data_IF_078068916313
#
_entry.id   IF_078068916313
#
_cell.length_a   1.000
_cell.length_b   1.000
_cell.length_c   1.000
_cell.angle_alpha   90.00
_cell.angle_beta   90.00
_cell.angle_gamma   90.00
#
_symmetry.space_group_name_H-M   'P 1'
#
loop_
_entity.id
_entity.type
_entity.pdbx_description
1 polymer ?
#
# COMPACT_ATOMS: atom_id res chain seq x y z
N UNK A 1 46.78 0.20 26.42
CA UNK A 1 46.45 0.63 24.79
C UNK A 1 45.73 -0.80 24.28
N UNK A 2 46.41 -1.49 23.95
CA UNK A 2 46.17 -2.52 23.07
C UNK A 2 44.17 -3.20 23.66
N UNK A 3 43.86 -3.13 24.41
CA UNK A 3 42.88 -3.66 24.72
C UNK A 3 41.62 -2.50 24.45
N UNK A 4 42.03 -1.16 24.23
CA UNK A 4 41.39 0.02 23.71
C UNK A 4 41.02 -0.60 22.21
N UNK A 5 42.11 -0.64 21.75
CA UNK A 5 42.32 -1.28 19.98
C UNK A 5 41.34 -2.11 19.76
N UNK A 6 41.21 -3.32 20.95
CA UNK A 6 40.50 -4.77 20.64
C UNK A 6 38.96 -4.21 20.47
N UNK A 7 38.96 -3.63 21.76
CA UNK A 7 37.29 -2.89 21.88
C UNK A 7 36.84 -2.16 20.89
N UNK A 8 37.36 -1.09 20.14
CA UNK A 8 37.03 -0.02 19.11
C UNK A 8 37.01 -1.43 17.84
N UNK A 9 37.93 -2.26 17.76
CA UNK A 9 37.43 -3.60 16.92
C UNK A 9 36.21 -4.25 16.51
N UNK A 10 36.05 -4.87 17.58
CA UNK A 10 34.88 -5.50 18.23
C UNK A 10 33.60 -4.82 17.73
N UNK A 11 33.67 -3.63 18.73
CA UNK A 11 32.43 -2.28 18.13
C UNK A 11 31.84 -2.34 16.90
N UNK A 12 33.15 -1.83 16.06
CA UNK A 12 33.44 -1.72 14.62
C UNK A 12 32.48 -2.72 13.94
N UNK A 13 32.98 -4.00 14.33
CA UNK A 13 32.51 -5.57 13.70
C UNK A 13 31.04 -5.58 14.10
N UNK A 14 30.72 -5.50 15.20
CA UNK A 14 29.10 -5.44 15.44
C UNK A 14 28.09 -4.00 15.16
N UNK A 15 28.61 -2.61 14.55
CA UNK A 15 27.92 -1.87 14.03
C UNK A 15 27.88 -2.55 12.41
N UNK A 16 28.93 -3.17 11.89
CA UNK A 16 28.86 -3.68 10.33
C UNK A 16 27.81 -4.59 10.20
N UNK A 17 28.10 -5.44 11.07
CA UNK A 17 27.15 -6.77 10.53
C UNK A 17 25.67 -6.00 10.64
N UNK A 18 24.95 -4.82 11.88
CA UNK A 18 24.25 -4.45 11.95
C UNK A 18 23.55 -3.66 10.91
N UNK A 19 24.77 -3.35 10.48
CA UNK A 19 24.67 -2.59 8.76
C UNK A 19 24.11 -3.29 7.99
N UNK A 20 24.83 -4.49 7.88
CA UNK A 20 25.06 -5.51 6.61
C UNK A 20 23.38 -6.27 6.82
N UNK A 21 22.80 -6.20 7.81
CA UNK A 21 21.47 -6.75 7.99
C UNK A 21 20.46 -5.70 7.58
N UNK A 22 20.58 -4.75 9.01
CA UNK A 22 19.31 -3.93 8.38
C UNK A 22 18.90 -3.13 7.33
N UNK A 23 20.39 -2.69 6.50
CA UNK A 23 20.34 -2.35 5.17
C UNK A 23 19.32 -2.84 3.92
N UNK A 24 19.44 -4.41 3.87
CA UNK A 24 18.77 -4.85 2.87
C UNK A 24 17.22 -5.19 3.53
N UNK A 25 17.26 -5.33 4.79
CA UNK A 25 15.56 -5.53 4.88
C UNK A 25 14.93 -4.02 5.15
N UNK A 26 16.18 -3.08 5.06
CA UNK A 26 15.14 -1.59 4.15
C UNK A 26 14.96 -1.16 3.31
N UNK A 27 16.00 -1.84 2.69
CA UNK A 27 15.54 -1.42 0.91
C UNK A 27 14.91 -2.63 0.29
N UNK A 28 14.72 -3.98 0.32
CA UNK A 28 14.11 -5.06 0.00
C UNK A 28 12.64 -5.28 0.90
N UNK A 29 12.35 -4.79 2.04
CA UNK A 29 11.40 -5.52 2.96
C UNK A 29 10.26 -4.98 2.61
N UNK A 30 10.62 -3.80 3.99
CA UNK A 30 9.66 -2.48 3.94
C UNK A 30 10.12 -0.94 4.00
N UNK A 31 9.84 -0.22 3.53
CA UNK A 31 9.52 0.78 2.70
C UNK A 31 8.35 1.79 3.61
N UNK A 32 8.40 2.59 4.59
CA UNK A 32 7.25 3.64 5.45
C UNK A 32 7.26 4.57 4.65
N UNK A 33 5.58 4.30 4.32
CA UNK A 33 5.38 5.23 3.97
C UNK A 33 4.13 6.12 4.58
N UNK A 34 4.10 7.58 4.76
CA UNK A 34 2.82 8.53 5.24
C UNK A 34 1.74 8.73 4.29
N UNK A 35 0.71 8.12 5.08
CA UNK A 35 -0.60 8.92 3.96
C UNK A 35 -0.77 10.09 4.26
N UNK A 36 -1.23 10.73 2.84
CA UNK A 36 -0.74 12.37 2.51
C UNK A 36 -2.77 12.71 1.61
N UNK A 37 -3.40 13.02 2.29
CA UNK A 37 -5.01 13.44 1.93
C UNK A 37 -5.63 12.89 2.93
N UNK A 38 -7.10 13.39 2.22
CA UNK A 38 -8.21 12.08 3.22
C UNK A 38 -8.73 11.38 2.28
N UNK A 39 -8.74 10.83 0.65
CA UNK A 39 -9.08 10.27 0.06
C UNK A 39 -9.08 8.81 0.34
N UNK A 40 -8.21 8.30 1.13
CA UNK A 40 -8.46 7.09 1.48
C UNK A 40 -9.16 6.74 3.28
N UNK A 41 -9.61 8.36 4.04
CA UNK A 41 -10.44 8.17 5.05
C UNK A 41 -12.13 7.66 4.98
N UNK A 42 -12.37 6.82 5.64
CA UNK A 42 -11.68 6.56 7.10
C UNK A 42 -11.02 5.44 7.27
N UNK A 43 -10.83 4.68 6.39
CA UNK A 43 -9.69 3.27 6.69
C UNK A 43 -8.28 3.91 7.06
N UNK A 44 -7.81 4.83 6.13
CA UNK A 44 -6.49 5.35 6.02
C UNK A 44 -6.23 7.21 6.68
N UNK A 45 -6.38 7.53 7.73
CA UNK A 45 -6.09 8.72 7.84
C UNK A 45 -4.93 9.38 7.87
N UNK A 46 -4.85 10.95 7.39
CA UNK A 46 -3.80 11.49 6.88
C UNK A 46 -2.79 11.57 8.57
N UNK A 47 -1.46 11.30 7.83
CA UNK A 47 -0.19 10.83 8.60
C UNK A 47 -0.31 9.82 9.20
N UNK A 48 -1.02 8.76 8.68
CA UNK A 48 -0.87 7.54 9.43
C UNK A 48 0.62 6.92 8.43
N UNK A 49 1.16 6.12 9.93
CA UNK A 49 2.75 5.58 9.03
C UNK A 49 2.21 3.63 8.52
N UNK A 50 2.08 4.16 7.23
CA UNK A 50 2.11 2.08 6.78
C UNK A 50 3.59 1.82 6.71
N UNK A 51 3.11 0.36 6.84
CA UNK A 51 4.26 -0.82 6.27
C UNK A 51 3.56 -1.52 5.38
N UNK A 52 4.54 -1.43 3.95
CA UNK A 52 3.84 -1.78 2.78
C UNK A 52 4.88 -3.28 2.71
N UNK A 53 4.16 -4.16 1.95
CA UNK A 53 4.79 -5.63 1.57
C UNK A 53 5.29 -4.85 -0.25
N UNK A 54 6.37 -5.20 -0.76
CA UNK A 54 6.43 -4.86 -1.97
C UNK A 54 6.74 -5.77 -2.93
N UNK A 55 7.14 -7.24 -2.55
CA UNK A 55 7.10 -8.31 -2.33
C UNK A 55 5.95 -9.17 -3.30
N UNK A 56 5.20 -9.38 -2.71
CA UNK A 56 3.70 -10.42 -2.69
C UNK A 56 3.62 -9.99 -4.17
N UNK A 57 3.39 -8.82 -4.73
CA UNK A 57 3.02 -8.36 -5.95
C UNK A 57 3.82 -9.17 -7.26
N UNK A 58 5.21 -9.88 -7.13
CA UNK A 58 5.84 -10.51 -7.87
C UNK A 58 5.41 -11.57 -7.55
N UNK A 59 4.89 -12.17 -7.36
CA UNK A 59 4.56 -13.69 -7.30
C UNK A 59 3.07 -13.87 -7.40
N UNK A 60 2.33 -12.56 -6.71
CA UNK A 60 0.50 -13.24 -6.89
C UNK A 60 -0.01 -11.78 -8.03
N UNK A 61 -0.79 -11.77 -8.16
CA UNK A 61 -1.69 -10.77 -9.17
C UNK A 61 -2.33 -9.92 -8.05
N UNK A 62 -2.92 -8.75 -8.34
CA UNK A 62 -3.95 -8.24 -7.35
C UNK A 62 -5.12 -8.71 -7.43
N UNK A 63 -6.28 -8.43 -6.20
CA UNK A 63 -6.95 -9.14 -6.06
C UNK A 63 -7.91 -7.89 -5.95
N UNK A 64 -9.39 -7.61 -5.77
CA UNK A 64 -9.80 -6.95 -5.95
C UNK A 64 -10.63 -6.47 -4.36
N UNK A 65 -10.27 -5.55 -3.74
CA UNK A 65 -10.37 -4.99 -2.63
C UNK A 65 -8.89 -5.00 -2.01
N UNK A 66 -8.08 -5.20 -2.31
CA UNK A 66 -6.61 -4.87 -1.97
C UNK A 66 -6.53 -3.32 -2.02
N UNK A 67 -5.81 -2.94 -1.00
CA UNK A 67 -5.19 -1.70 -0.93
C UNK A 67 -3.84 -1.42 -1.18
N UNK A 68 -3.63 -0.97 -2.22
CA UNK A 68 -2.62 -1.03 -3.12
C UNK A 68 -1.59 0.44 -2.94
N UNK A 69 -0.26 0.49 -2.86
CA UNK A 69 0.62 1.33 -2.95
C UNK A 69 1.21 1.50 -4.83
N UNK A 70 1.23 2.80 -5.36
CA UNK A 70 1.72 2.82 -7.13
C UNK A 70 2.00 3.49 -7.18
N UNK A 71 3.17 3.59 -7.99
CA UNK A 71 3.30 5.42 -8.59
C UNK A 71 2.23 5.72 -9.76
N UNK A 72 2.03 7.35 -9.32
CA UNK A 72 1.33 7.95 -10.20
C UNK A 72 1.81 8.15 -11.36
N UNK A 73 1.05 7.49 -12.71
CA UNK A 73 1.11 7.40 -14.02
C UNK A 73 1.75 8.50 -14.61
N UNK A 74 1.11 9.72 -14.30
CA UNK A 74 1.94 11.31 -14.73
C UNK A 74 3.03 11.84 -14.03
N UNK A 75 3.37 11.28 -12.64
CA UNK A 75 4.81 11.42 -12.04
C UNK A 75 4.86 10.58 -11.37
N UNK A 76 6.12 9.72 -11.73
CA UNK A 76 6.66 8.33 -11.19
C UNK A 76 7.29 8.67 -10.16
N UNK A 77 7.38 9.89 -9.18
CA UNK A 77 7.92 10.17 -7.95
C UNK A 77 6.74 10.91 -7.05
N UNK A 78 5.86 10.50 -7.12
CA UNK A 78 4.45 10.31 -6.48
C UNK A 78 4.19 9.53 -6.30
N UNK A 79 3.64 8.65 -5.36
CA UNK A 79 3.07 7.44 -4.39
C UNK A 79 2.06 7.75 -4.06
N UNK A 80 1.09 7.09 -4.67
CA UNK A 80 -0.59 7.26 -4.24
C UNK A 80 -0.93 5.83 -3.34
N UNK A 81 -1.98 5.54 -2.44
CA UNK A 81 -2.81 4.69 -1.63
C UNK A 81 -4.10 4.64 -2.58
N UNK A 82 -4.75 3.39 -2.87
CA UNK A 82 -5.80 3.48 -3.66
C UNK A 82 -6.10 2.02 -3.50
N UNK A 83 -7.66 1.41 -3.18
CA UNK A 83 -8.17 0.49 -3.43
C UNK A 83 -8.38 0.20 -4.63
N UNK A 84 -8.10 -0.93 -4.59
CA UNK A 84 -8.42 -1.45 -6.47
C UNK A 84 -9.86 -2.56 -6.41
N UNK A 85 -10.48 -1.45 -6.98
CA UNK A 85 -12.24 -1.87 -7.50
C UNK A 85 -12.67 -2.60 -8.63
N UNK A 86 -11.91 -2.52 -9.76
CA UNK A 86 -11.83 -2.94 -11.07
C UNK A 86 -10.45 -3.86 -11.26
N UNK A 87 -11.06 -5.06 -11.94
CA UNK A 87 -9.85 -6.04 -12.22
C UNK A 87 -9.56 -5.75 -13.77
N UNK A 88 -8.10 -6.78 -14.56
CA UNK A 88 -8.44 -6.29 -16.09
C UNK A 88 -9.57 -7.04 -16.71
N UNK A 89 -10.37 -6.64 -17.49
CA UNK A 89 -11.61 -7.22 -18.90
C UNK A 89 -13.08 -6.94 -18.01
N UNK A 90 -12.88 -6.29 -16.94
CA UNK A 90 -14.10 -5.83 -16.27
C UNK A 90 -14.69 -4.29 -16.85
N UNK A 91 -16.01 -3.89 -16.38
CA UNK A 91 -16.70 -2.60 -16.73
C UNK A 91 -17.27 -2.02 -15.25
N UNK A 92 -16.71 -0.83 -14.65
CA UNK A 92 -17.34 -0.51 -13.50
C UNK A 92 -18.15 0.63 -13.85
N UNK A 93 -19.50 0.69 -13.33
CA UNK A 93 -20.92 1.64 -13.49
C UNK A 93 -20.79 2.39 -12.37
N UNK A 94 -20.88 3.31 -11.81
CA UNK A 94 -21.40 3.92 -10.82
C UNK A 94 -22.44 4.82 -10.77
N UNK A 95 -23.74 4.33 -10.21
CA UNK A 95 -24.95 5.08 -10.45
C UNK A 95 -25.48 4.67 -8.94
N UNK A 96 -26.17 6.08 -8.92
CA UNK A 96 -27.51 5.51 -7.31
C UNK A 96 -26.43 5.03 -6.23
N UNK A 97 -25.14 5.99 -5.70
CA UNK A 97 -24.34 5.70 -4.81
C UNK A 97 -23.61 4.27 -4.71
N UNK A 98 -24.26 3.20 -5.51
CA UNK A 98 -23.93 1.97 -5.61
C UNK A 98 -22.54 1.96 -7.08
N UNK A 99 -21.75 0.65 -6.94
CA UNK A 99 -20.79 0.62 -7.64
C UNK A 99 -21.30 -0.72 -7.94
N UNK A 100 -21.33 -0.70 -9.44
CA UNK A 100 -21.74 -2.17 -9.84
C UNK A 100 -20.15 -2.85 -11.14
N UNK A 101 -20.03 -3.83 -10.88
CA UNK A 101 -18.99 -4.48 -11.80
C UNK A 101 -19.77 -5.52 -12.67
N UNK A 102 -19.09 -5.44 -14.13
CA UNK A 102 -19.87 -6.63 -14.95
C UNK A 102 -18.21 -6.97 -15.22
N UNK A 103 -18.58 -8.50 -15.59
CA UNK A 103 -17.20 -9.12 -15.98
C UNK A 103 -17.54 -9.45 -17.59
N UNK A 104 -16.37 -10.06 -17.80
CA UNK A 104 -16.17 -9.86 -19.47
C UNK A 104 -17.18 -11.02 -20.02
N UNK A 105 -18.52 -11.53 -19.46
CA UNK A 105 -19.54 -12.54 -19.81
C UNK A 105 -20.43 -11.44 -19.39
N UNK A 106 -20.48 -10.35 -19.01
CA UNK A 106 -21.49 -9.58 -18.84
C UNK A 106 -22.10 -10.05 -17.13
N UNK A 107 -21.68 -10.60 -16.28
CA UNK A 107 -22.20 -11.13 -15.16
C UNK A 107 -22.22 -9.97 -14.48
N UNK A 108 -23.31 -9.34 -13.56
CA UNK A 108 -23.28 -8.12 -12.52
C UNK A 108 -23.01 -8.63 -11.70
N UNK A 109 -22.09 -7.68 -10.90
CA UNK A 109 -21.83 -7.79 -9.61
C UNK A 109 -22.08 -6.42 -8.26
N UNK A 110 -23.14 -6.21 -7.68
CA UNK A 110 -22.96 -5.38 -6.61
C UNK A 110 -21.63 -5.21 -5.63
N UNK A 111 -20.92 -4.27 -5.79
CA UNK A 111 -19.68 -4.08 -4.58
C UNK A 111 -20.29 -3.84 -3.56
N UNK A 112 -19.82 -4.85 -2.83
CA UNK A 112 -20.31 -4.66 -0.54
C UNK A 112 -18.93 -3.62 -0.41
N UNK A 113 -19.52 -2.91 -0.40
CA UNK A 113 -18.57 -1.43 0.72
C UNK A 113 -18.94 -1.12 1.77
N UNK A 114 -19.41 -2.34 2.62
CA UNK A 114 -20.31 -2.17 3.93
C UNK A 114 -18.58 -2.59 4.85
N UNK A 115 -18.08 -3.76 4.25
CA UNK A 115 -16.69 -4.15 4.57
C UNK A 115 -15.26 -3.04 4.94
N UNK A 116 -15.76 -1.93 4.27
CA UNK A 116 -14.32 -0.31 4.30
C UNK A 116 -15.54 0.34 4.65
N UNK A 117 -16.13 0.89 4.46
CA UNK A 117 -17.27 2.50 4.26
C UNK A 117 -18.22 2.22 5.19
N UNK A 118 -18.14 2.93 6.13
CA UNK A 118 -20.07 3.24 7.12
C UNK A 118 -20.83 3.33 6.21
N UNK A 119 -21.94 3.25 6.23
CA UNK A 119 -23.23 3.52 5.66
C UNK A 119 -23.66 4.61 5.76
N UNK A 120 -22.75 5.34 6.67
CA UNK A 120 -23.35 7.02 6.60
C UNK A 120 -22.33 7.86 5.82
N UNK A 121 -21.08 7.10 5.10
CA UNK A 121 -20.32 7.80 4.59
C UNK A 121 -20.88 7.56 3.17
N UNK A 122 -20.92 8.45 2.81
CA UNK A 122 -21.87 8.85 1.11
C UNK A 122 -21.58 10.08 0.57
N UNK A 123 -20.62 10.02 -0.51
CA UNK A 123 -20.37 11.07 -1.51
C UNK A 123 -21.24 11.40 -2.61
N UNK A 124 -22.31 12.59 -2.19
CA UNK A 124 -22.82 12.98 -3.49
C UNK A 124 -22.16 13.82 -4.72
N UNK A 125 -21.68 13.07 -5.38
CA UNK A 125 -20.84 13.24 -6.50
C UNK A 125 -21.35 14.79 -6.76
N UNK A 126 -20.34 15.90 -7.50
CA UNK A 126 -20.30 17.24 -7.86
C UNK A 126 -20.66 17.45 -8.76
#
# INVERSE_FOLDING_TARGET
>A
MKNFFIFVWETIKIVILALLIVLPIRYFVFQPFIVRGQSMEPNFQNGNYLIIDEISYRFKEPARGEVIVFRYPYNPSQRYIKRIIGLPGETIEIRDTQVYVFDKNGQKITLKEDTYLPETDITIGS
#
